data_IF_108621997023
#
_entry.id   IF_108621997023
#
_cell.length_a   1.000
_cell.length_b   1.000
_cell.length_c   1.000
_cell.angle_alpha   90.00
_cell.angle_beta   90.00
_cell.angle_gamma   90.00
#
_symmetry.space_group_name_H-M   'P 1'
#
loop_
_entity.id
_entity.type
_entity.pdbx_description
1 polymer ?
#
# COMPACT_ATOMS: atom_id res chain seq x y z
N UNK A 1 -4.05 22.92 8.92
CA UNK A 1 -3.71 21.64 8.09
C UNK A 1 -4.82 21.00 8.11
N UNK A 2 -4.99 20.74 7.00
CA UNK A 2 -5.97 20.16 6.14
C UNK A 2 -6.08 18.70 6.29
N UNK A 3 -7.14 18.16 7.47
CA UNK A 3 -7.95 17.17 7.81
C UNK A 3 -8.08 15.86 6.11
N UNK A 4 -7.31 15.27 5.75
CA UNK A 4 -7.38 14.20 4.82
C UNK A 4 -7.99 13.12 5.83
N UNK A 5 -8.98 12.08 5.19
CA UNK A 5 -9.64 11.59 5.84
C UNK A 5 -9.01 10.01 6.15
N UNK A 6 -9.10 9.75 7.34
CA UNK A 6 -8.41 8.84 8.37
C UNK A 6 -8.54 7.47 7.44
N UNK A 7 -7.55 6.99 6.82
CA UNK A 7 -7.32 5.38 6.60
C UNK A 7 -8.03 3.99 7.59
N UNK A 8 -9.15 3.75 7.13
CA UNK A 8 -9.02 2.91 7.94
C UNK A 8 -8.36 1.48 7.84
N UNK A 9 -8.37 0.67 8.22
CA UNK A 9 -7.91 -0.93 8.16
C UNK A 9 -8.14 -1.60 6.80
N UNK A 10 -9.28 -1.46 6.65
CA UNK A 10 -9.74 -2.07 5.35
C UNK A 10 -9.71 -1.41 4.52
N UNK A 11 -9.81 -0.19 4.33
CA UNK A 11 -9.03 0.38 2.85
C UNK A 11 -7.56 0.10 2.18
N UNK A 12 -6.85 0.09 3.60
CA UNK A 12 -5.19 -0.12 3.23
C UNK A 12 -5.12 -1.91 2.37
N UNK A 13 -5.80 -2.87 3.39
CA UNK A 13 -5.75 -4.01 2.90
C UNK A 13 -6.17 -3.88 1.16
N UNK A 14 -7.99 -3.33 1.24
CA UNK A 14 -8.07 -3.46 0.21
C UNK A 14 -6.51 -2.96 -0.94
N UNK A 15 -6.53 -1.89 -0.77
CA UNK A 15 -4.94 -1.44 -1.83
C UNK A 15 -4.05 -2.34 -1.54
N UNK A 16 -3.84 -2.71 -0.55
CA UNK A 16 -2.48 -4.09 -0.62
C UNK A 16 -2.71 -4.73 -1.84
N UNK A 17 -3.81 -5.38 -1.38
CA UNK A 17 -4.63 -6.42 -2.28
C UNK A 17 -4.89 -6.23 -3.94
N UNK A 18 -4.99 -4.98 -4.06
CA UNK A 18 -4.94 -4.30 -5.33
C UNK A 18 -3.86 -4.47 -5.96
N UNK A 19 -2.54 -3.73 -5.14
CA UNK A 19 -1.01 -3.73 -5.43
C UNK A 19 -0.66 -5.32 -5.51
N UNK A 20 -1.37 -6.31 -5.30
CA UNK A 20 -0.78 -7.42 -5.73
C UNK A 20 0.32 -8.09 -4.68
N UNK A 21 0.21 -7.15 -2.94
CA UNK A 21 0.94 -7.71 -1.72
C UNK A 21 0.06 -9.16 -1.34
N UNK A 22 0.94 -9.92 -0.80
CA UNK A 22 0.47 -10.96 -0.40
C UNK A 22 0.52 -10.89 1.18
N UNK A 23 -0.71 -11.59 1.96
CA UNK A 23 -0.42 -11.16 3.65
C UNK A 23 0.02 -12.43 3.42
N UNK A 24 0.92 -11.95 4.88
CA UNK A 24 2.03 -13.29 5.38
C UNK A 24 1.27 -14.09 6.39
N UNK A 25 1.16 -14.98 7.19
CA UNK A 25 0.43 -16.07 7.99
C UNK A 25 1.45 -14.94 9.12
N UNK A 26 -0.06 -14.60 10.07
CA UNK A 26 0.27 -13.80 11.50
C UNK A 26 0.45 -15.12 12.40
N UNK A 27 2.38 -14.95 13.04
CA UNK A 27 2.68 -16.05 13.79
C UNK A 27 2.48 -15.10 15.48
N UNK A 28 1.61 -14.50 15.84
CA UNK A 28 1.41 -14.02 17.06
C UNK A 28 1.20 -12.31 17.44
N UNK A 29 1.19 -11.49 16.47
CA UNK A 29 1.11 -10.22 17.17
C UNK A 29 -0.28 -9.89 16.47
N UNK A 30 -0.96 -8.23 17.07
CA UNK A 30 -2.11 -8.07 15.75
C UNK A 30 -1.87 -7.84 14.66
N UNK A 31 -0.32 -7.30 14.40
CA UNK A 31 0.31 -6.70 13.19
C UNK A 31 0.40 -7.73 11.89
N UNK A 32 -0.40 -7.70 10.82
CA UNK A 32 -0.68 -7.82 9.90
C UNK A 32 0.67 -7.66 8.90
N UNK A 33 1.54 -8.35 8.39
CA UNK A 33 2.55 -8.34 7.13
C UNK A 33 2.05 -8.95 5.83
N UNK A 34 2.30 -7.70 5.22
CA UNK A 34 2.40 -8.01 3.81
C UNK A 34 3.32 -7.64 2.66
N UNK A 35 3.48 -8.80 1.97
CA UNK A 35 4.98 -8.57 1.53
C UNK A 35 4.84 -8.77 -0.51
N UNK A 36 5.52 -8.48 -0.77
CA UNK A 36 5.08 -8.11 -2.35
C UNK A 36 6.75 -8.11 -3.30
N UNK A 37 6.91 -9.39 -4.06
CA UNK A 37 7.68 -8.95 -4.87
C UNK A 37 7.66 -8.22 -6.20
N UNK A 38 8.22 -7.50 -6.62
CA UNK A 38 8.60 -6.69 -8.01
C UNK A 38 9.72 -6.68 -8.61
N UNK A 39 9.83 -7.18 -9.54
CA UNK A 39 11.08 -6.88 -11.22
C UNK A 39 10.92 -5.24 -10.96
N UNK A 40 12.35 -4.29 -10.66
CA UNK A 40 12.51 -3.10 -11.28
C UNK A 40 13.79 -3.17 -11.62
N UNK A 41 13.75 -2.99 -12.78
CA UNK A 41 14.72 -2.43 -13.87
C UNK A 41 15.61 -3.64 -13.45
N UNK A 42 15.42 -4.41 -13.78
CA UNK A 42 15.81 -5.91 -13.94
C UNK A 42 16.23 -6.67 -12.69
N UNK A 43 16.09 -5.93 -11.64
CA UNK A 43 16.08 -6.35 -10.16
C UNK A 43 14.72 -7.18 -9.41
N UNK A 44 14.68 -7.94 -8.63
CA UNK A 44 13.73 -8.51 -7.75
C UNK A 44 13.65 -7.22 -6.43
N UNK A 45 12.78 -6.70 -6.42
CA UNK A 45 12.46 -5.89 -4.87
C UNK A 45 11.47 -6.58 -4.01
N UNK A 46 12.36 -6.61 -2.76
CA UNK A 46 11.13 -7.22 -2.12
C UNK A 46 10.34 -6.21 -1.13
N UNK A 47 9.07 -5.60 -1.28
CA UNK A 47 8.61 -4.91 -0.50
C UNK A 47 7.55 -5.39 0.17
N UNK A 48 8.09 -5.02 1.97
CA UNK A 48 6.84 -5.26 2.88
C UNK A 48 6.85 -4.17 3.44
N UNK A 49 5.34 -4.38 3.75
CA UNK A 49 4.15 -3.60 4.52
C UNK A 49 3.81 -4.08 5.65
N UNK A 50 3.92 -3.40 7.07
CA UNK A 50 3.50 -3.66 8.09
C UNK A 50 2.18 -3.22 8.07
N UNK A 51 0.83 -3.53 8.87
CA UNK A 51 -0.04 -3.15 8.39
C UNK A 51 -0.64 -3.10 10.48
N UNK A 52 -0.50 -2.47 11.23
CA UNK A 52 -1.32 -2.67 12.53
C UNK A 52 -3.01 -2.32 12.20
N UNK A 53 -3.98 -3.07 13.30
CA UNK A 53 -5.03 -2.82 12.63
C UNK A 53 -5.44 -1.94 14.14
N UNK A 54 -4.65 -1.92 15.49
CA UNK A 54 -5.42 -1.18 16.52
C UNK A 54 -5.09 0.35 16.39
N UNK A 55 -4.13 0.66 15.66
CA UNK A 55 -4.01 1.75 15.15
C UNK A 55 -4.76 2.64 14.32
N UNK A 56 -5.87 2.12 14.12
CA UNK A 56 -6.94 1.91 13.20
C UNK A 56 -7.71 3.15 13.81
N UNK A 57 -8.22 4.80 13.37
CA UNK A 57 -7.57 5.11 12.08
C UNK A 57 -6.67 5.67 11.69
N UNK A 58 -5.90 5.37 10.60
CA UNK A 58 -4.38 5.18 10.60
C UNK A 58 -4.24 7.60 10.12
N UNK A 59 -3.04 7.92 11.51
CA UNK A 59 -2.68 8.95 10.60
C UNK A 59 -2.08 9.22 10.07
N UNK A 60 -1.82 10.15 9.55
CA UNK A 60 -1.33 10.69 7.62
C UNK A 60 0.39 10.54 7.87
N UNK A 61 0.91 10.95 9.35
CA UNK A 61 2.69 10.40 9.42
C UNK A 61 2.66 8.73 8.85
N UNK A 62 1.76 7.86 9.82
CA UNK A 62 1.76 6.27 9.52
C UNK A 62 1.26 5.90 8.36
N UNK A 63 0.43 6.38 7.17
CA UNK A 63 0.36 6.36 6.04
C UNK A 63 0.93 6.35 4.89
N UNK A 64 2.18 7.60 5.68
CA UNK A 64 3.92 8.24 4.83
C UNK A 64 4.38 7.09 5.45
N UNK A 65 4.52 6.28 5.99
CA UNK A 65 5.34 5.05 6.32
C UNK A 65 5.06 3.84 5.99
N UNK A 66 4.03 3.47 5.62
CA UNK A 66 2.89 2.65 4.74
C UNK A 66 3.51 2.46 3.42
N UNK A 67 2.94 4.19 3.04
CA UNK A 67 3.16 4.39 1.36
C UNK A 67 4.83 4.02 1.17
N UNK A 68 5.62 4.46 1.92
CA UNK A 68 7.19 4.28 1.46
C UNK A 68 7.61 3.02 1.51
N UNK A 69 7.16 2.03 2.60
CA UNK A 69 7.62 0.54 2.29
C UNK A 69 6.60 0.07 1.26
N UNK A 70 6.03 0.73 0.71
CA UNK A 70 4.60 -0.18 -0.39
C UNK A 70 5.71 0.64 -1.85
N UNK A 71 7.05 1.34 -1.76
CA UNK A 71 7.15 1.92 -2.83
C UNK A 71 6.65 3.26 -3.97
N UNK A 72 5.46 3.83 -3.01
CA UNK A 72 4.37 4.73 -3.49
C UNK A 72 4.49 6.02 -2.65
N UNK A 73 4.10 7.03 -3.28
CA UNK A 73 4.13 8.66 -2.35
C UNK A 73 2.42 8.50 -1.62
N UNK A 74 2.77 9.29 -1.00
CA UNK A 74 1.34 9.06 0.38
C UNK A 74 0.36 9.61 0.02
N UNK A 75 0.23 10.21 -1.47
CA UNK A 75 -1.16 10.53 -1.95
C UNK A 75 -1.47 9.35 -3.01
N UNK A 76 -0.04 8.77 -3.63
CA UNK A 76 -1.02 7.66 -4.60
C UNK A 76 -1.23 6.34 -3.51
N UNK A 77 -0.42 6.22 -2.24
CA UNK A 77 -1.45 5.26 -1.74
C UNK A 77 -2.55 5.31 -1.14
N UNK A 78 -3.26 6.68 -0.73
CA UNK A 78 -4.57 6.91 -0.39
C UNK A 78 -5.43 7.02 -1.49
N UNK A 79 -5.01 6.86 -2.80
CA UNK A 79 -6.12 7.13 -4.07
C UNK A 79 -5.61 6.08 -4.38
N UNK A 80 -4.93 4.56 -4.76
CA UNK A 80 -4.79 3.48 -4.26
C UNK A 80 -6.16 2.33 -3.45
N UNK A 81 -5.66 2.92 -2.04
CA UNK A 81 -6.62 2.53 -0.72
C UNK A 81 -8.29 3.46 -1.57
N UNK A 82 -8.56 3.94 -1.95
CA UNK A 82 -10.39 4.26 -2.46
C UNK A 82 -10.40 3.05 -3.70
N UNK A 83 -12.15 3.16 -3.30
CA UNK A 83 -12.44 2.38 -4.41
C UNK A 83 -12.16 2.36 -5.42
N UNK A 84 -12.26 3.14 -6.00
CA UNK A 84 -11.98 3.48 -7.72
C UNK A 84 -10.53 3.27 -8.29
N UNK A 85 -9.43 3.67 -7.19
CA UNK A 85 -8.10 3.67 -7.32
C UNK A 85 -7.58 2.51 -7.43
N UNK A 86 -8.07 1.54 -6.61
CA UNK A 86 -8.10 -0.10 -6.40
C UNK A 86 -8.69 -0.60 -7.24
N UNK A 87 -9.59 -0.11 -8.29
CA UNK A 87 -10.42 -0.98 -9.45
C UNK A 87 -9.10 -0.96 -10.63
N UNK A 88 -8.85 0.15 -10.54
CA UNK A 88 -8.07 1.01 -11.82
C UNK A 88 -6.76 -0.17 -11.62
N UNK A 89 -6.16 0.06 -10.43
CA UNK A 89 -4.73 -0.61 -9.71
C UNK A 89 -5.09 -2.21 -10.31
N UNK A 90 -5.82 -3.10 -10.30
CA UNK A 90 -6.62 -4.26 -10.42
C UNK A 90 -6.60 -4.26 -11.94
N UNK A 91 -7.27 -3.30 -12.94
CA UNK A 91 -7.20 -3.37 -14.25
C UNK A 91 -6.19 -3.01 -15.20
N UNK A 92 -4.98 -2.50 -14.67
CA UNK A 92 -4.03 -1.99 -15.38
C UNK A 92 -2.98 -2.31 -14.40
N UNK A 93 -2.70 -3.13 -13.75
CA UNK A 93 -1.54 -3.18 -13.43
C UNK A 93 -0.32 -2.91 -13.18
N UNK A 94 0.33 -3.62 -14.24
CA UNK A 94 1.49 -3.14 -15.18
C UNK A 94 1.85 -1.59 -15.24
N UNK A 95 0.58 -1.17 -16.13
CA UNK A 95 0.83 0.16 -16.93
C UNK A 95 0.88 1.14 -15.74
N UNK A 96 -0.44 1.28 -14.88
CA UNK A 96 -0.32 1.93 -13.52
C UNK A 96 0.78 2.30 -12.84
N UNK A 97 1.84 1.14 -12.54
CA UNK A 97 2.57 1.03 -11.83
C UNK A 97 3.71 2.10 -12.77
N UNK A 98 3.88 1.56 -13.55
CA UNK A 98 4.95 2.15 -14.24
C UNK A 98 5.01 3.37 -14.88
N UNK A 99 3.63 3.81 -15.22
CA UNK A 99 3.81 5.19 -15.50
C UNK A 99 3.47 6.46 -13.96
N UNK A 100 3.20 5.89 -12.79
CA UNK A 100 3.28 6.48 -11.37
C UNK A 100 3.91 6.17 -11.18
N UNK A 101 5.28 5.05 -10.77
CA UNK A 101 6.44 5.04 -9.93
C UNK A 101 7.48 6.50 -9.62
N UNK A 102 7.89 7.19 -8.60
CA UNK A 102 8.16 7.97 -8.49
C UNK A 102 9.72 7.34 -8.50
N UNK A 103 10.64 8.55 -10.00
CA UNK A 103 11.87 7.72 -10.38
C UNK A 103 12.07 8.18 -8.66
N UNK A 104 13.05 7.62 -8.62
CA UNK A 104 13.74 7.59 -6.82
C UNK A 104 14.94 8.39 -7.32
#
# INVERSE_FOLDING_TARGET
MSQKAPLVHSDVIRGLKALGFVSRPKKSTSHQQWARSEKIKGKAVLLKVTVDEHNSPYSNDLVKSMARQAGLSEKQFREVCSKSGAKKAKRGMLDWFKKNRPDK
#
